data_IF_658565488541
#
_entry.id   IF_658565488541
#
_cell.length_a   1.000
_cell.length_b   1.000
_cell.length_c   1.000
_cell.angle_alpha   90.00
_cell.angle_beta   90.00
_cell.angle_gamma   90.00
#
_symmetry.space_group_name_H-M   'P 1'
#
loop_
_entity.id
_entity.type
_entity.pdbx_description
1 polymer ?
#
# COMPACT_ATOMS: atom_id res chain seq x y z
N UNK A 1 -21.03 -37.70 7.59
CA UNK A 1 -19.98 -36.58 8.00
C UNK A 1 -19.23 -36.42 6.98
N UNK A 2 -18.82 -36.85 5.99
CA UNK A 2 -17.65 -36.71 4.89
C UNK A 2 -18.48 -35.77 4.20
N UNK A 3 -19.91 -35.91 3.50
CA UNK A 3 -20.09 -34.46 3.15
C UNK A 3 -20.54 -33.42 3.76
N UNK A 4 -21.55 -33.01 4.86
CA UNK A 4 -20.79 -32.17 5.91
C UNK A 4 -20.07 -31.78 5.96
N UNK A 5 -18.77 -32.51 5.92
CA UNK A 5 -17.25 -31.65 6.26
C UNK A 5 -16.78 -30.87 4.80
N UNK A 6 -17.33 -31.30 3.86
CA UNK A 6 -16.98 -30.85 2.22
C UNK A 6 -17.40 -29.73 2.37
N UNK A 7 -19.07 -29.39 2.69
CA UNK A 7 -19.99 -28.60 2.31
C UNK A 7 -19.25 -26.99 3.33
N UNK A 8 -19.01 -27.64 5.03
CA UNK A 8 -18.24 -26.89 5.67
C UNK A 8 -17.15 -25.91 5.06
N UNK A 9 -15.74 -26.74 4.30
CA UNK A 9 -14.83 -26.52 3.59
C UNK A 9 -15.11 -25.08 2.79
N UNK A 10 -16.12 -25.65 1.79
CA UNK A 10 -16.47 -24.72 0.65
C UNK A 10 -16.99 -23.41 1.14
N UNK A 11 -18.08 -23.54 2.01
CA UNK A 11 -18.36 -22.89 2.69
C UNK A 11 -17.14 -21.63 3.75
N UNK A 12 -16.23 -22.10 4.18
CA UNK A 12 -14.99 -21.61 4.77
C UNK A 12 -14.44 -20.96 3.45
N UNK A 13 -14.49 -21.23 2.54
CA UNK A 13 -13.26 -20.96 1.66
C UNK A 13 -14.07 -20.02 0.75
N UNK A 14 -15.31 -19.40 0.20
CA UNK A 14 -16.23 -18.61 -0.24
C UNK A 14 -16.23 -17.46 0.99
N UNK A 15 -15.71 -17.72 2.01
CA UNK A 15 -16.23 -16.56 3.09
C UNK A 15 -14.64 -16.01 3.42
N UNK A 16 -13.61 -16.56 3.35
CA UNK A 16 -12.19 -16.23 3.18
C UNK A 16 -11.99 -15.45 1.99
N UNK A 17 -12.55 -15.68 0.59
CA UNK A 17 -12.28 -15.01 -0.63
C UNK A 17 -13.47 -13.62 -0.51
N UNK A 18 -14.45 -13.66 0.53
CA UNK A 18 -15.30 -12.74 0.46
C UNK A 18 -14.86 -11.78 1.49
N UNK A 19 -13.83 -12.17 2.70
CA UNK A 19 -13.25 -11.34 4.06
C UNK A 19 -12.08 -10.27 3.19
N UNK A 20 -11.49 -11.29 2.43
CA UNK A 20 -10.23 -10.67 1.63
C UNK A 20 -10.40 -9.49 0.42
N UNK A 21 -11.26 -9.82 0.06
CA UNK A 21 -12.19 -8.67 -1.10
C UNK A 21 -12.64 -7.69 -0.22
N UNK A 22 -13.42 -7.57 0.75
CA UNK A 22 -14.13 -6.76 2.09
C UNK A 22 -12.36 -5.86 2.52
N UNK A 23 -11.40 -6.59 2.80
CA UNK A 23 -10.50 -5.73 3.12
C UNK A 23 -9.42 -5.28 2.34
N UNK A 24 -9.68 -5.38 0.93
CA UNK A 24 -8.87 -5.00 -0.19
C UNK A 24 -9.76 -3.64 -0.70
N UNK A 25 -11.18 -4.09 -0.29
CA UNK A 25 -11.92 -2.79 -0.89
C UNK A 25 -11.74 -1.43 0.23
N UNK A 26 -11.67 -2.15 1.34
CA UNK A 26 -11.35 -0.87 2.57
C UNK A 26 -10.22 -0.47 2.68
N UNK A 27 -8.79 -1.00 2.31
CA UNK A 27 -7.66 -0.55 2.24
C UNK A 27 -7.10 0.41 0.73
N UNK A 28 -8.45 0.11 -0.12
CA UNK A 28 -8.00 1.08 -1.31
C UNK A 28 -7.42 2.54 -1.76
N UNK A 29 -7.64 3.01 -0.59
CA UNK A 29 -7.11 4.47 -0.50
C UNK A 29 -5.91 4.67 0.34
N UNK A 30 -5.72 3.37 1.11
CA UNK A 30 -4.57 3.46 1.97
C UNK A 30 -2.84 3.07 1.10
N UNK A 31 -1.75 4.26 1.50
CA UNK A 31 -0.70 3.73 0.95
C UNK A 31 -0.01 3.82 2.23
N UNK A 32 0.85 2.81 1.95
CA UNK A 32 2.26 2.40 2.84
C UNK A 32 3.57 2.86 2.90
N UNK A 33 4.07 3.44 3.86
CA UNK A 33 5.30 4.10 3.43
C UNK A 33 6.04 3.83 4.80
N UNK A 34 7.85 3.21 4.10
CA UNK A 34 8.75 2.76 4.67
C UNK A 34 10.02 3.41 4.56
N UNK A 35 10.70 3.26 5.95
CA UNK A 35 12.00 3.94 5.76
C UNK A 35 11.87 5.26 6.40
N UNK A 36 10.70 5.74 6.49
CA UNK A 36 10.53 6.85 7.65
C UNK A 36 11.29 6.86 8.94
N UNK A 37 12.29 8.11 9.16
CA UNK A 37 12.83 7.91 10.65
C UNK A 37 11.61 7.93 11.74
N UNK A 38 11.87 7.05 12.56
CA UNK A 38 10.86 7.24 14.31
C UNK A 38 10.80 8.80 14.54
N UNK A 39 9.44 9.22 15.26
CA UNK A 39 9.23 10.77 15.46
C UNK A 39 9.69 11.74 14.63
N UNK A 40 9.69 11.74 13.34
CA UNK A 40 10.30 12.57 12.28
C UNK A 40 8.61 13.25 12.33
N UNK A 41 7.66 12.78 12.81
CA UNK A 41 6.64 13.31 12.99
C UNK A 41 6.39 14.50 13.34
N UNK A 42 6.52 14.68 14.11
CA UNK A 42 6.24 15.46 15.51
C UNK A 42 5.09 14.45 16.29
N UNK A 43 3.89 15.73 16.64
CA UNK A 43 2.82 15.39 17.46
C UNK A 43 1.80 14.98 16.40
N UNK A 44 1.63 15.55 14.80
CA UNK A 44 0.41 14.74 13.91
C UNK A 44 1.25 14.13 12.93
N UNK A 45 0.90 12.76 12.79
CA UNK A 45 1.77 12.29 11.05
C UNK A 45 0.81 12.88 10.77
N UNK A 46 -0.87 13.19 10.18
CA UNK A 46 -1.33 13.19 9.33
C UNK A 46 -1.20 14.84 8.83
N UNK A 47 -0.58 15.73 9.57
CA UNK A 47 0.30 17.07 9.32
C UNK A 47 1.38 17.02 8.84
N UNK A 48 2.18 15.84 9.20
CA UNK A 48 3.28 15.81 8.71
C UNK A 48 3.24 15.25 7.21
N UNK A 49 2.46 14.28 6.85
CA UNK A 49 2.02 13.71 5.93
C UNK A 49 1.75 14.54 4.44
N UNK A 50 1.12 15.31 4.42
CA UNK A 50 0.60 16.67 3.98
C UNK A 50 1.23 17.64 3.44
N UNK A 51 2.58 17.64 4.14
CA UNK A 51 3.82 18.77 3.97
C UNK A 51 4.75 17.74 2.91
N UNK A 52 5.34 16.71 3.46
CA UNK A 52 6.37 15.70 3.31
C UNK A 52 5.92 15.13 2.17
N UNK A 53 4.99 14.84 1.26
CA UNK A 53 4.80 14.09 0.21
C UNK A 53 4.68 14.95 -0.98
N UNK A 54 3.98 16.20 -0.54
CA UNK A 54 4.52 16.69 -2.03
C UNK A 54 5.92 17.41 -1.73
N UNK A 55 6.91 17.59 -1.06
CA UNK A 55 8.26 17.85 -0.72
C UNK A 55 9.15 16.60 -1.27
N UNK A 56 8.20 15.26 -0.65
CA UNK A 56 9.45 14.46 -1.86
C UNK A 56 8.84 14.12 -3.06
N UNK A 57 7.86 14.24 -3.61
CA UNK A 57 7.24 13.99 -5.06
C UNK A 57 7.10 15.53 -6.02
N UNK A 58 7.89 16.38 -5.49
CA UNK A 58 7.21 17.41 -6.35
C UNK A 58 6.50 18.05 -6.00
N UNK A 59 6.37 19.29 -5.39
CA UNK A 59 5.11 20.04 -5.35
C UNK A 59 4.09 20.48 -6.47
N UNK A 60 4.60 20.34 -8.04
CA UNK A 60 3.96 21.03 -8.98
C UNK A 60 3.75 19.91 -9.38
N UNK A 61 3.67 18.49 -8.84
CA UNK A 61 2.42 17.57 -8.81
C UNK A 61 1.15 18.00 -8.26
N UNK A 62 0.74 18.80 -7.11
CA UNK A 62 0.03 18.79 -6.27
C UNK A 62 -0.74 20.06 -6.85
N UNK A 63 -2.05 20.40 -7.60
CA UNK A 63 -2.54 21.64 -7.88
C UNK A 63 -3.71 22.55 -6.85
N UNK A 64 -3.82 21.12 -5.41
CA UNK A 64 -4.20 21.40 -4.28
C UNK A 64 -3.80 20.99 -3.18
N UNK A 65 -3.91 21.22 -2.10
CA UNK A 65 -3.35 20.37 -0.61
C UNK A 65 -3.26 19.61 -0.86
N UNK A 66 -3.08 18.78 -0.24
CA UNK A 66 -2.97 16.69 -0.18
C UNK A 66 -3.89 16.76 1.08
N UNK A 67 -4.98 15.95 0.63
CA UNK A 67 -5.99 16.09 1.71
C UNK A 67 -5.77 14.10 2.26
N UNK A 68 -5.42 14.01 3.56
CA UNK A 68 -5.20 12.91 4.26
C UNK A 68 -5.63 12.74 5.52
N UNK A 69 -7.01 11.26 4.99
CA UNK A 69 -8.21 11.22 6.20
C UNK A 69 -7.52 11.24 7.59
N UNK A 70 -6.29 9.76 7.43
CA UNK A 70 -5.60 9.18 8.72
C UNK A 70 -4.75 8.96 8.16
N UNK A 71 -3.59 8.48 9.43
CA UNK A 71 -2.41 8.22 8.97
C UNK A 71 -2.04 8.10 10.78
N UNK A 72 -1.05 7.18 10.50
CA UNK A 72 -0.56 6.12 11.61
C UNK A 72 0.54 5.08 12.11
N UNK A 73 1.59 4.70 12.37
CA UNK A 73 2.35 3.58 12.08
C UNK A 73 1.86 2.63 12.72
N UNK A 74 2.46 1.65 12.04
CA UNK A 74 1.79 -0.50 11.88
C UNK A 74 2.94 -0.63 13.17
N UNK A 75 2.16 -1.23 14.12
CA UNK A 75 2.72 -2.50 14.77
C UNK A 75 3.67 -1.62 15.96
N UNK A 76 3.91 -2.54 17.12
CA UNK A 76 4.52 -2.35 18.29
C UNK A 76 6.07 -1.93 17.62
N UNK A 77 6.74 -1.07 18.44
CA UNK A 77 8.07 -0.81 18.39
C UNK A 77 9.30 -2.01 18.90
N UNK A 78 9.58 -2.34 18.33
CA UNK A 78 11.15 -3.61 18.41
C UNK A 78 11.79 -2.20 19.56
N UNK A 79 12.40 -3.13 20.82
CA UNK A 79 13.57 -2.65 21.14
C UNK A 79 14.67 -2.32 20.92
N UNK A 80 15.41 -1.48 21.34
CA UNK A 80 16.60 -1.67 20.56
C UNK A 80 17.18 -0.34 19.44
N UNK A 81 17.62 0.57 19.10
CA UNK A 81 18.05 2.17 18.76
C UNK A 81 18.61 1.67 17.03
N UNK A 82 18.72 0.79 17.07
CA UNK A 82 19.11 0.40 15.40
C UNK A 82 17.76 -0.57 14.92
N UNK A 83 16.64 -0.90 15.51
CA UNK A 83 15.59 -0.79 15.07
C UNK A 83 15.25 -0.48 13.61
N UNK A 84 14.92 -1.19 12.88
CA UNK A 84 14.10 -0.89 11.19
C UNK A 84 12.74 0.60 11.72
N UNK A 85 12.26 1.09 11.25
CA UNK A 85 11.85 2.14 11.48
C UNK A 85 10.51 1.29 10.90
N UNK A 86 9.24 1.62 12.01
CA UNK A 86 7.87 0.97 11.64
C UNK A 86 7.06 1.79 10.35
N UNK A 87 6.50 0.53 9.70
CA UNK A 87 5.84 1.32 7.99
C UNK A 87 4.92 2.30 8.60
N UNK A 88 4.37 3.55 8.10
CA UNK A 88 3.20 4.25 8.63
C UNK A 88 2.18 3.97 7.30
N UNK A 89 1.09 3.94 7.44
CA UNK A 89 -0.29 3.67 6.67
C UNK A 89 -1.11 5.01 6.97
N UNK A 90 -1.75 5.48 5.81
CA UNK A 90 -2.10 6.75 5.37
C UNK A 90 -3.00 6.51 4.75
N UNK A 91 -4.89 6.93 5.02
CA UNK A 91 -5.21 7.21 3.91
C UNK A 91 -5.73 8.36 3.23
N UNK A 92 -5.50 8.05 2.23
CA UNK A 92 -5.83 9.46 1.39
C UNK A 92 -7.19 9.63 0.84
N UNK A 93 -7.31 10.88 1.15
CA UNK A 93 -9.14 11.39 0.84
C UNK A 93 -9.67 10.77 -0.41
N UNK A 94 -8.67 11.45 -1.20
CA UNK A 94 -9.26 11.27 -2.84
C UNK A 94 -8.72 10.03 -3.45
N UNK A 95 -9.10 8.91 -4.00
CA UNK A 95 -8.59 8.37 -4.64
C UNK A 95 -7.54 8.52 -5.93
N UNK A 96 -7.74 9.36 -6.67
CA UNK A 96 -6.62 9.46 -7.68
C UNK A 96 -5.61 9.99 -7.89
N UNK A 97 -5.73 11.32 -5.90
CA UNK A 97 -4.55 11.27 -6.08
C UNK A 97 -3.58 10.13 -5.06
N UNK A 98 -4.03 9.69 -4.36
CA UNK A 98 -3.31 8.36 -4.01
C UNK A 98 -2.57 7.71 -5.48
N UNK A 99 -3.26 7.32 -7.08
CA UNK A 99 -2.74 6.94 -7.54
C UNK A 99 -1.48 7.69 -7.95
N UNK A 100 -2.05 9.01 -8.03
CA UNK A 100 -0.60 10.01 -8.88
C UNK A 100 0.68 9.83 -7.79
N UNK A 101 0.27 9.61 -6.49
CA UNK A 101 1.67 9.38 -5.39
C UNK A 101 1.96 8.15 -5.76
N UNK A 102 1.66 6.83 -6.05
CA UNK A 102 2.08 5.48 -6.31
C UNK A 102 2.43 5.72 -7.50
N UNK A 103 1.76 6.36 -8.33
CA UNK A 103 2.61 6.71 -10.01
C UNK A 103 4.33 7.26 -9.92
N UNK A 104 4.12 8.48 -9.16
CA UNK A 104 5.18 9.18 -9.17
C UNK A 104 6.64 8.72 -8.24
N UNK A 105 6.23 7.33 -6.87
CA UNK A 105 6.83 7.23 -6.14
C UNK A 105 7.77 5.98 -6.87
N UNK A 106 6.87 5.21 -8.16
CA UNK A 106 7.55 4.42 -9.61
C UNK A 106 8.44 5.52 -10.04
N UNK A 107 7.57 6.20 -10.59
CA UNK A 107 8.89 7.05 -11.79
C UNK A 107 10.38 7.75 -11.10
N UNK A 108 10.24 8.02 -9.64
CA UNK A 108 11.52 8.91 -9.40
C UNK A 108 11.61 8.01 -8.05
N UNK A 109 11.65 6.65 -8.48
CA UNK A 109 12.37 5.50 -7.69
C UNK A 109 13.80 5.92 -7.70
N UNK A 110 15.00 5.90 -7.14
CA UNK A 110 14.63 5.48 -5.58
C UNK A 110 14.52 6.63 -5.00
N UNK A 111 13.03 6.83 -4.03
CA UNK A 111 13.25 8.43 -3.17
C UNK A 111 13.98 8.24 -2.43
N UNK A 112 14.98 9.35 -1.67
CA UNK A 112 15.70 10.16 -0.75
C UNK A 112 15.32 11.34 0.25
N UNK A 113 14.97 10.83 1.41
CA UNK A 113 15.19 11.81 2.36
C UNK A 113 16.01 11.28 3.37
N UNK A 114 16.91 13.08 3.44
CA UNK A 114 17.99 13.15 3.87
C UNK A 114 19.25 12.10 3.79
N UNK A 115 19.03 11.47 2.66
CA UNK A 115 20.04 10.23 1.89
C UNK A 115 19.85 9.01 2.52
N UNK A 116 18.60 9.01 3.14
CA UNK A 116 17.83 7.88 3.70
C UNK A 116 16.77 7.41 2.89
N UNK A 117 16.96 6.02 2.19
CA UNK A 117 15.67 5.75 1.35
C UNK A 117 14.24 5.30 2.00
N UNK A 118 13.32 6.05 1.14
CA UNK A 118 12.28 6.10 1.33
C UNK A 118 11.73 5.16 0.54
N UNK A 119 10.03 4.38 0.70
CA UNK A 119 9.28 3.83 -0.16
C UNK A 119 8.25 3.98 0.02
N UNK A 120 7.17 4.08 -0.87
CA UNK A 120 6.25 3.78 -0.86
C UNK A 120 5.01 3.14 -1.54
N UNK A 121 4.33 2.55 -1.13
CA UNK A 121 3.46 1.40 -2.03
C UNK A 121 1.97 1.32 -1.42
N UNK A 122 1.44 0.42 -2.02
CA UNK A 122 -0.13 0.38 -1.76
C UNK A 122 -0.17 -0.72 -1.05
N UNK A 123 -1.24 -0.11 0.10
CA UNK A 123 -1.48 -1.49 1.24
C UNK A 123 -2.45 -2.72 0.92
N UNK A 124 -1.64 -3.47 0.63
CA UNK A 124 -2.67 -5.13 0.43
C UNK A 124 -2.96 -5.65 1.80
N UNK A 125 -3.75 -6.61 1.40
CA UNK A 125 -3.86 -7.27 2.71
C UNK A 125 -2.92 -8.79 2.38
N UNK A 126 -2.37 -9.16 3.45
CA UNK A 126 -1.61 -10.38 3.50
C UNK A 126 -1.69 -11.36 2.53
N UNK A 127 -2.75 -11.89 2.50
CA UNK A 127 -3.08 -12.84 1.31
C UNK A 127 -2.92 -12.42 -0.28
N UNK A 128 -3.22 -11.10 -0.71
CA UNK A 128 -2.93 -10.50 -1.55
C UNK A 128 -1.65 -10.51 -1.90
N UNK A 129 -0.77 -10.29 -0.87
CA UNK A 129 0.70 -10.43 -0.92
C UNK A 129 1.27 -11.42 -1.08
N UNK A 130 0.57 -12.67 -0.20
CA UNK A 130 1.17 -13.90 -0.45
C UNK A 130 1.16 -14.17 -2.19
N UNK A 131 -0.30 -14.19 -2.85
CA UNK A 131 -0.73 -14.51 -4.39
C UNK A 131 0.07 -13.70 -5.02
N UNK A 132 0.94 -12.05 -4.83
CA UNK A 132 1.64 -11.82 -6.03
C UNK A 132 3.52 -12.38 -5.43
N UNK A 133 3.69 -12.82 -4.08
CA UNK A 133 4.92 -13.64 -4.37
C UNK A 133 5.02 -14.58 -4.93
N UNK A 134 3.79 -15.51 -4.65
CA UNK A 134 3.86 -16.94 -5.28
C UNK A 134 3.68 -16.70 -7.09
N UNK A 135 3.13 -15.64 -7.67
CA UNK A 135 3.13 -15.81 -8.59
C UNK A 135 4.50 -15.37 -9.89
N UNK A 136 5.32 -14.44 -8.77
CA UNK A 136 6.90 -14.72 -9.53
C UNK A 136 6.46 -13.60 -10.53
N UNK A 137 6.25 -12.76 -10.52
CA UNK A 137 6.04 -11.52 -11.88
C UNK A 137 6.43 -10.57 -11.72
N UNK A 138 7.26 -9.76 -12.14
CA UNK A 138 7.63 -7.99 -11.42
C UNK A 138 6.24 -7.23 -12.56
N UNK A 139 4.77 -8.06 -12.19
CA UNK A 139 3.87 -7.10 -13.01
C UNK A 139 3.01 -6.03 -12.06
N UNK A 140 2.50 -5.00 -12.42
CA UNK A 140 1.72 -3.87 -12.16
C UNK A 140 0.42 -4.96 -12.12
N UNK A 141 0.00 -5.75 -10.79
CA UNK A 141 -1.30 -6.42 -10.84
C UNK A 141 -1.76 -4.68 -10.36
N UNK A 142 -2.79 -4.87 -11.18
CA UNK A 142 -3.88 -3.86 -10.61
C UNK A 142 -4.90 -4.27 -9.74
N UNK A 143 -5.37 -3.41 -8.71
CA UNK A 143 -6.36 -4.00 -7.70
C UNK A 143 -7.59 -4.30 -8.55
N UNK A 144 -7.84 -5.71 -7.80
CA UNK A 144 -7.67 -6.33 -6.41
C UNK A 144 -6.39 -6.97 -6.54
N UNK A 145 -6.59 -7.73 -7.97
CA UNK A 145 -5.29 -9.06 -8.09
C UNK A 145 -5.38 -9.04 -9.51
N UNK A 146 -5.42 -8.57 -10.48
CA UNK A 146 -5.48 -8.39 -11.49
C UNK A 146 -4.03 -8.16 -12.46
N UNK A 147 -3.69 -9.38 -12.78
CA UNK A 147 -2.58 -9.96 -13.69
C UNK A 147 -3.15 -8.85 -15.08
N UNK A 148 -2.37 -7.66 -15.28
CA UNK A 148 -2.08 -6.78 -16.57
C UNK A 148 -0.51 -7.88 -16.89
N UNK A 149 -0.58 -8.76 -17.79
CA UNK A 149 0.24 -9.42 -19.09
C UNK A 149 0.29 -8.43 -20.00
N UNK A 150 1.41 -7.92 -19.81
CA UNK A 150 1.72 -7.14 -21.35
C UNK A 150 2.63 -8.58 -22.40
N UNK A 151 1.80 -9.01 -23.55
CA UNK A 151 2.02 -9.61 -24.31
C UNK A 151 2.75 -9.33 -25.73
N UNK A 152 3.62 -8.13 -26.37
CA UNK A 152 3.95 -7.67 -26.65
C UNK A 152 3.66 -6.09 -26.70
N UNK A 153 2.68 -5.17 -28.15
CA UNK A 153 2.10 -4.17 -27.85
C UNK A 153 0.31 -4.34 -27.38
N UNK A 154 -0.40 -5.34 -26.51
CA UNK A 154 -1.23 -5.44 -26.43
C UNK A 154 -1.58 -5.82 -25.22
N UNK A 155 -2.38 -4.84 -23.67
CA UNK A 155 -2.05 -5.34 -22.54
C UNK A 155 -3.63 -6.04 -22.26
N UNK A 156 -3.45 -7.51 -21.86
CA UNK A 156 -4.71 -8.66 -21.16
C UNK A 156 -4.88 -7.94 -20.03
N UNK A 157 -6.06 -7.95 -20.04
CA UNK A 157 -6.64 -7.96 -17.93
C UNK A 157 -7.01 -9.68 -17.97
N UNK A 158 -6.30 -10.57 -16.99
CA UNK A 158 -6.73 -11.79 -15.79
C UNK A 158 -7.19 -11.15 -14.90
#
# INVERSE_FOLDING_TARGET
LEETCARMQAENEALRVKMIDFEARSRRQNIKIIGLPEKIEGGSPREFLIKFIPELLGADHFHTQLEVDRAHRLGTRLPGDNARPRAMIARIHYFHVKETILRLARQQFPLRHKDKPIYIFPDYPAEVMRQRQDAGVRCGVLYPARLRVTIGSTGLFY
#
